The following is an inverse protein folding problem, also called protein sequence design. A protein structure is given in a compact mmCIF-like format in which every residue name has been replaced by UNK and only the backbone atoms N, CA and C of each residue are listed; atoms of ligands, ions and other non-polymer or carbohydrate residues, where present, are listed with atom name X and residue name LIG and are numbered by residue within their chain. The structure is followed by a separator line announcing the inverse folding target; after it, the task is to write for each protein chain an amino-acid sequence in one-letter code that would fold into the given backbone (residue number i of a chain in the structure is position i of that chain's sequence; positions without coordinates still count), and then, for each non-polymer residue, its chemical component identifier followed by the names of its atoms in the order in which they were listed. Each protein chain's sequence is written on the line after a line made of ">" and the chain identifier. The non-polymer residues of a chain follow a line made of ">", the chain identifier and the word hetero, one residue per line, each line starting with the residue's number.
data_IF_658044269804
#
_entry.id   IF_658044269804
#
_cell.length_a   1.000
_cell.length_b   1.000
_cell.length_c   1.000
_cell.angle_alpha   90.00
_cell.angle_beta   90.00
_cell.angle_gamma   90.00
#
_symmetry.space_group_name_H-M   'P 1'
#
loop_
_entity.id
_entity.type
_entity.pdbx_description
1 polymer ?
#
# COMPACT_ATOMS: atom_id res chain seq x y z
N UNK A 1 -17.08 19.12 11.46
CA UNK A 1 -17.74 18.47 10.28
C UNK A 1 -18.33 17.10 10.11
N UNK A 2 -19.54 16.83 9.10
CA UNK A 2 -20.46 15.64 8.87
C UNK A 2 -19.86 14.92 7.52
N UNK A 3 -19.35 13.82 7.90
CA UNK A 3 -18.79 13.01 6.50
C UNK A 3 -20.07 12.53 5.93
N UNK A 4 -20.40 12.73 4.32
CA UNK A 4 -21.58 12.17 3.73
C UNK A 4 -21.21 10.99 3.21
N UNK A 5 -22.62 10.05 2.89
CA UNK A 5 -21.71 8.80 2.63
C UNK A 5 -21.38 8.79 1.13
N UNK A 6 -21.61 9.94 -0.12
CA UNK A 6 -20.84 10.52 -0.88
C UNK A 6 -19.63 10.32 -0.75
N UNK A 7 -19.10 10.86 -0.14
CA UNK A 7 -17.76 11.40 0.08
C UNK A 7 -16.68 9.58 0.29
N UNK A 8 -17.90 9.29 1.21
CA UNK A 8 -17.05 7.99 1.88
C UNK A 8 -17.08 7.20 0.58
N UNK A 9 -17.71 6.81 -0.30
CA UNK A 9 -17.85 6.09 -1.43
C UNK A 9 -16.93 6.40 -2.40
N UNK A 10 -16.59 8.04 -2.73
CA UNK A 10 -15.71 8.41 -3.65
C UNK A 10 -14.71 7.99 -3.09
N UNK A 11 -14.26 8.27 -2.04
CA UNK A 11 -12.72 7.47 -0.87
C UNK A 11 -12.73 6.07 -1.28
N UNK A 12 -13.98 4.93 -1.11
CA UNK A 12 -13.62 4.19 -1.64
C UNK A 12 -12.96 3.97 -3.03
N UNK A 13 -13.77 4.47 -3.86
CA UNK A 13 -13.58 4.78 -5.46
C UNK A 13 -12.18 4.25 -5.59
N UNK A 14 -11.75 5.65 -4.89
CA UNK A 14 -9.80 6.52 -5.47
C UNK A 14 -8.90 5.20 -4.99
N UNK A 15 -9.46 4.59 -3.48
CA UNK A 15 -8.34 3.44 -2.41
C UNK A 15 -8.55 2.23 -3.32
N UNK A 16 -10.16 2.00 -4.20
CA UNK A 16 -9.80 0.87 -5.12
C UNK A 16 -8.93 1.23 -5.89
N UNK A 17 -9.31 1.98 -6.76
CA UNK A 17 -8.23 1.99 -8.17
C UNK A 17 -7.03 2.10 -7.86
N UNK A 18 -6.42 3.03 -6.80
CA UNK A 18 -5.23 3.32 -6.56
C UNK A 18 -4.43 1.84 -5.77
N UNK A 19 -5.07 0.90 -4.59
CA UNK A 19 -4.75 0.26 -4.73
C UNK A 19 -4.57 -0.73 -5.47
N UNK A 20 -5.47 -0.89 -6.49
CA UNK A 20 -4.95 -1.99 -7.73
C UNK A 20 -4.32 -1.72 -8.62
N UNK A 21 -4.07 -0.55 -9.14
CA UNK A 21 -2.80 -0.23 -9.80
C UNK A 21 -1.50 -0.66 -9.01
N UNK A 22 -1.50 -0.22 -8.03
CA UNK A 22 -0.59 -0.10 -6.98
C UNK A 22 0.23 -1.22 -6.69
N UNK A 23 -0.64 -2.35 -6.54
CA UNK A 23 -0.69 -3.96 -6.71
C UNK A 23 0.33 -4.87 -7.91
N UNK A 24 -0.71 -3.99 -8.81
CA UNK A 24 -0.51 -4.43 -10.51
C UNK A 24 0.97 -3.91 -10.73
N UNK A 25 1.36 -2.60 -10.41
CA UNK A 25 2.71 -2.29 -11.15
C UNK A 25 4.07 -2.56 -9.93
N UNK A 26 3.40 -3.26 -8.40
CA UNK A 26 4.11 -3.49 -7.59
C UNK A 26 4.40 -5.26 -8.11
N UNK A 27 4.00 -5.83 -8.96
CA UNK A 27 3.80 -7.50 -9.55
C UNK A 27 4.10 -8.41 -8.94
N UNK A 28 4.09 -8.04 -7.43
CA UNK A 28 4.28 -9.42 -6.36
C UNK A 28 3.80 -9.33 -4.80
N UNK A 29 2.45 -9.98 -4.65
CA UNK A 29 2.26 -10.69 -3.52
C UNK A 29 2.83 -10.08 -2.50
N UNK A 30 2.21 -8.46 -2.35
CA UNK A 30 1.69 -7.70 -0.80
C UNK A 30 1.42 -8.81 0.31
N UNK A 31 2.06 -9.37 1.35
CA UNK A 31 1.38 -9.85 2.41
C UNK A 31 0.12 -10.06 2.34
N UNK A 32 -1.07 -8.96 1.77
CA UNK A 32 -2.31 -9.23 2.47
C UNK A 32 -2.32 -8.81 0.88
N UNK A 33 -2.03 -8.67 -0.12
CA UNK A 33 -2.63 -8.87 -2.19
C UNK A 33 -3.12 -7.51 -1.98
N UNK A 34 -4.00 -7.30 -3.37
CA UNK A 34 -5.10 -6.38 -3.16
C UNK A 34 -5.69 -5.55 -2.41
N UNK A 35 -6.39 -6.59 -1.43
CA UNK A 35 -6.98 -5.90 -0.49
C UNK A 35 -6.53 -4.80 0.80
N UNK A 36 -5.26 -5.51 1.26
CA UNK A 36 -4.31 -5.08 1.61
C UNK A 36 -3.86 -3.44 1.07
N UNK A 37 -3.47 -3.69 -0.18
CA UNK A 37 -3.26 -2.20 -1.04
C UNK A 37 -4.57 -1.46 -0.98
N UNK A 38 -5.87 -1.83 -1.15
CA UNK A 38 -7.48 -0.89 -0.93
C UNK A 38 -7.58 -0.63 0.32
N UNK A 39 -7.26 -1.17 1.27
CA UNK A 39 -7.57 -1.10 2.77
C UNK A 39 -6.53 0.10 3.14
N UNK A 40 -4.70 0.37 2.72
CA UNK A 40 -4.37 1.03 3.20
C UNK A 40 -4.43 2.24 2.15
N UNK A 41 -4.95 2.15 0.84
CA UNK A 41 -5.32 3.38 0.02
C UNK A 41 -6.46 4.24 0.84
N UNK A 42 -7.46 3.39 1.30
CA UNK A 42 -7.84 4.01 1.71
C UNK A 42 -8.02 4.48 3.33
N UNK A 43 -6.92 4.38 4.29
CA UNK A 43 -7.25 5.05 5.33
C UNK A 43 -5.87 6.49 5.03
N UNK A 44 -5.24 5.95 4.21
CA UNK A 44 -4.79 7.68 3.72
C UNK A 44 -5.23 8.17 3.36
N UNK A 45 -6.43 8.13 2.40
CA UNK A 45 -7.35 9.14 2.09
C UNK A 45 -7.94 9.67 3.96
N UNK A 46 -8.49 8.51 4.03
CA UNK A 46 -9.40 9.11 5.44
C UNK A 46 -8.05 9.86 6.47
N UNK A 47 -6.96 9.65 6.41
CA UNK A 47 -6.35 10.37 7.05
C UNK A 47 -6.23 11.81 7.22
N UNK A 48 -5.47 11.79 5.69
CA UNK A 48 -5.30 13.42 4.66
C UNK A 48 -6.29 14.05 4.54
N UNK A 49 -7.61 13.79 4.17
CA UNK A 49 -8.64 14.42 4.41
C UNK A 49 -9.62 14.85 5.53
N UNK A 50 -9.83 13.19 6.65
CA UNK A 50 -10.78 14.03 7.47
C UNK A 50 -10.16 14.18 8.70
N UNK A 51 -8.86 13.78 8.95
CA UNK A 51 -8.16 14.29 10.01
C UNK A 51 -7.24 15.38 10.37
N UNK A 52 -6.42 15.32 8.89
CA UNK A 52 -5.73 16.46 8.75
C UNK A 52 -5.87 17.79 7.49
N UNK A 53 -6.90 17.32 6.77
CA UNK A 53 -8.06 18.58 6.16
C UNK A 53 -6.92 19.17 4.99
N UNK A 54 -5.72 18.60 4.70
CA UNK A 54 -4.77 18.97 3.96
C UNK A 54 -5.36 19.01 2.56
N UNK A 55 -5.55 20.17 1.80
CA UNK A 55 -5.68 20.20 0.42
C UNK A 55 -4.84 21.18 -0.09
N UNK A 56 -4.51 20.76 -1.25
CA UNK A 56 -3.87 22.22 -2.54
C UNK A 56 -4.45 22.95 -2.99
N UNK A 57 -4.23 24.48 -3.01
CA UNK A 57 -5.03 25.34 -3.62
C UNK A 57 -4.87 25.32 -4.87
N UNK A 58 -6.70 25.60 -5.21
CA UNK A 58 -6.86 25.76 -6.71
C UNK A 58 -7.08 23.94 -6.98
N UNK A 59 -6.89 23.09 -6.34
CA UNK A 59 -7.52 21.43 -6.86
C UNK A 59 -8.71 20.99 -7.61
N UNK A 60 -9.28 20.07 -7.75
CA UNK A 60 -10.62 20.10 -8.33
C UNK A 60 -11.19 19.23 -7.07
N UNK A 61 -12.35 19.65 -7.21
CA UNK A 61 -13.39 18.94 -5.73
C UNK A 61 -14.34 18.32 -6.17
N UNK A 62 -14.51 16.97 -5.49
CA UNK A 62 -16.31 16.62 -6.29
C UNK A 62 -16.64 16.12 -4.36
N UNK A 63 -17.85 16.45 -4.62
CA UNK A 63 -18.81 16.55 -3.12
C UNK A 63 -17.81 17.15 -1.72
N UNK A 64 -17.01 18.01 -1.87
CA UNK A 64 -16.00 18.54 -0.95
C UNK A 64 -14.76 17.20 -0.78
N UNK A 65 -14.71 16.46 -1.42
CA UNK A 65 -13.27 16.08 -1.76
C UNK A 65 -12.26 16.60 -2.12
N UNK A 66 -11.07 16.30 -1.94
CA UNK A 66 -9.64 17.25 -2.45
C UNK A 66 -9.25 15.70 -3.57
N UNK A 67 -9.39 16.05 -5.03
CA UNK A 67 -8.80 15.06 -5.82
C UNK A 67 -8.08 14.29 -6.23
N UNK A 68 -7.15 15.44 -6.04
CA UNK A 68 -5.56 15.39 -6.48
C UNK A 68 -4.93 15.02 -5.32
N UNK A 69 -5.03 15.63 -3.93
CA UNK A 69 -4.32 15.14 -2.88
C UNK A 69 -4.86 13.75 -2.05
N UNK A 70 -6.26 13.51 -2.64
CA UNK A 70 -6.68 11.74 -2.35
C UNK A 70 -6.10 10.79 -2.95
N UNK A 71 -5.75 11.00 -4.38
CA UNK A 71 -4.96 10.49 -5.52
C UNK A 71 -3.36 10.08 -4.61
N UNK A 72 -2.87 11.74 -4.51
CA UNK A 72 -1.71 11.41 -3.94
C UNK A 72 -1.38 10.84 -2.69
N UNK A 73 -2.26 10.91 -2.09
CA UNK A 73 -1.79 10.51 -0.62
C UNK A 73 -2.47 8.66 -0.86
N UNK A 74 -3.21 8.43 -1.19
CA UNK A 74 -3.26 7.40 -2.02
C UNK A 74 -2.28 6.44 -2.48
N UNK A 75 -1.97 6.79 -3.32
CA UNK A 75 -0.51 6.55 -4.28
C UNK A 75 0.58 6.59 -3.05
N UNK A 76 1.04 7.32 -2.54
CA UNK A 76 2.11 7.20 -1.78
C UNK A 76 2.53 6.60 -0.77
N UNK A 77 1.13 6.29 0.15
CA UNK A 77 1.24 5.30 0.66
C UNK A 77 0.90 3.47 0.38
N UNK A 78 0.61 3.43 -0.27
CA UNK A 78 0.30 2.22 -1.35
C UNK A 78 1.58 1.45 -1.67
N UNK A 79 2.30 2.75 -2.45
CA UNK A 79 3.97 2.75 -3.25
C UNK A 79 4.95 2.42 -2.02
N UNK A 80 4.89 3.02 -0.87
CA UNK A 80 5.38 2.40 0.26
C UNK A 80 5.39 1.25 0.92
N UNK A 81 3.84 1.09 1.02
CA UNK A 81 3.77 -0.66 1.20
C UNK A 81 4.09 -1.41 0.44
N UNK A 82 3.76 -1.70 -0.39
CA UNK A 82 4.33 -2.54 -1.73
C UNK A 82 5.70 -2.57 -1.78
N UNK A 83 6.35 -1.14 -1.95
CA UNK A 83 7.94 -1.57 -1.90
C UNK A 83 8.54 -2.36 -0.52
N UNK A 84 8.08 -1.76 1.05
CA UNK A 84 8.05 -2.14 2.29
C UNK A 84 8.09 -3.96 1.92
N UNK A 85 7.12 -4.25 1.57
CA UNK A 85 6.69 -5.39 1.90
C UNK A 85 7.48 -6.60 0.62
N UNK A 86 7.96 -6.03 -0.16
CA UNK A 86 8.65 -6.98 -1.32
C UNK A 86 10.02 -6.93 -0.15
N UNK A 87 10.51 -6.12 0.40
CA UNK A 87 11.86 -6.07 1.09
C UNK A 87 11.67 -6.96 1.76
N UNK A 88 10.79 -6.88 2.88
CA UNK A 88 10.90 -7.98 3.82
C UNK A 88 10.81 -10.10 3.79
N UNK A 89 10.03 -9.92 2.09
CA UNK A 89 10.01 -11.72 1.78
C UNK A 89 11.54 -11.82 1.55
N UNK A 90 11.92 -10.73 0.26
CA UNK A 90 13.62 -11.37 -0.22
C UNK A 90 14.67 -12.06 1.04
N UNK A 91 14.45 -10.99 2.00
CA UNK A 91 15.74 -10.72 3.39
C UNK A 91 15.26 -12.66 3.98
N UNK A 92 14.24 -12.87 3.89
CA UNK A 92 14.21 -14.44 4.21
C UNK A 92 14.37 -15.08 3.93
N UNK A 93 14.06 -15.29 2.62
CA UNK A 93 14.92 -16.26 1.58
C UNK A 93 16.62 -16.77 1.73
N UNK A 94 16.94 -15.28 1.44
CA UNK A 94 18.71 -15.25 1.24
C UNK A 94 19.26 -16.07 2.24
N UNK A 95 18.55 -15.67 3.85
CA UNK A 95 19.08 -15.80 5.19
C UNK A 95 19.20 -17.54 4.94
N UNK A 96 17.99 -17.94 5.09
CA UNK A 96 17.65 -19.43 5.30
C UNK A 96 18.71 -20.06 4.42
N UNK A 97 19.43 -19.98 2.87
CA UNK A 97 20.04 -20.72 2.37
C UNK A 97 21.62 -21.12 2.76
N UNK A 98 22.31 -19.82 3.99
CA UNK A 98 23.57 -19.99 4.58
C UNK A 98 23.36 -21.24 5.16
N UNK A 99 22.94 -22.20 5.75
CA UNK A 99 23.29 -23.45 6.88
C UNK A 99 23.43 -24.80 5.81
N UNK A 100 23.03 -25.07 4.87
CA UNK A 100 23.52 -26.11 4.63
C UNK A 100 24.94 -26.04 3.83
N UNK A 101 25.46 -25.70 4.15
CA UNK A 101 26.89 -25.83 3.42
C UNK A 101 28.18 -26.67 4.52
N UNK A 102 27.42 -26.47 5.59
CA UNK A 102 28.13 -27.28 6.81
C UNK A 102 27.84 -28.52 7.42
N UNK A 103 27.81 -29.73 6.52
CA UNK A 103 27.66 -31.49 6.66
C UNK A 103 29.18 -31.76 6.68
N UNK A 104 30.15 -31.75 7.67
CA UNK A 104 31.36 -32.88 7.12
C UNK A 104 31.19 -33.89 6.91
N UNK A 105 31.56 -34.59 5.43
CA UNK A 105 30.85 -35.91 4.90
C UNK A 105 31.90 -36.51 6.07
N UNK A 106 31.50 -37.91 7.09
CA UNK A 106 32.10 -38.51 7.50
C UNK A 106 32.33 -40.03 6.79
N UNK A 107 34.05 -39.47 5.91
CA UNK A 107 33.94 -40.85 5.59
C UNK A 107 34.36 -42.06 6.69
N UNK A 108 33.37 -42.67 6.94
CA UNK A 108 33.81 -43.88 7.47
C UNK A 108 34.68 -44.93 6.79
N UNK A 109 36.19 -45.24 7.09
CA UNK A 109 37.06 -45.75 6.79
C UNK A 109 36.31 -47.69 7.07
#
# INVERSE_FOLDING_TARGET
>A
MSISLAQLIIWLIIAAIIGLLGEVIARRRAPDGILGAIILGFIAILLVNAVFHISIKGEPFVDGVPLITSIIAAAVLVFLWSAFAYHRVYRRYYYRRGYERRRPRRRFL
#
